data_IF_391415610319
#
_entry.id   IF_391415610319
#
_cell.length_a   1.000
_cell.length_b   1.000
_cell.length_c   1.000
_cell.angle_alpha   90.00
_cell.angle_beta   90.00
_cell.angle_gamma   90.00
#
_symmetry.space_group_name_H-M   'P 1'
#
loop_
_entity.id
_entity.type
_entity.pdbx_description
1 polymer ?
#
# COMPACT_ATOMS: atom_id res chain seq x y z
N UNK A 1 -9.07 -15.13 6.03
CA UNK A 1 -10.29 -13.80 6.08
C UNK A 1 -11.69 -13.99 5.63
N UNK A 2 -12.34 -13.75 6.14
CA UNK A 2 -13.84 -13.82 5.04
C UNK A 2 -14.19 -12.38 3.85
N UNK A 3 -14.58 -12.67 3.00
CA UNK A 3 -15.30 -12.29 2.59
C UNK A 3 -15.95 -10.98 3.09
N UNK A 4 -17.07 -11.14 3.80
CA UNK A 4 -17.45 -9.99 3.86
C UNK A 4 -16.33 -9.04 4.75
N UNK A 5 -15.65 -9.33 5.83
CA UNK A 5 -14.70 -8.51 6.35
C UNK A 5 -13.85 -8.15 5.20
N UNK A 6 -13.71 -8.35 4.08
CA UNK A 6 -12.19 -7.79 3.00
C UNK A 6 -13.37 -6.77 2.32
N UNK A 7 -14.32 -6.89 2.24
CA UNK A 7 -15.61 -6.09 1.68
C UNK A 7 -15.97 -4.85 2.36
N UNK A 8 -15.80 -5.30 3.60
CA UNK A 8 -16.50 -3.97 4.82
C UNK A 8 -14.98 -3.36 4.65
N UNK A 9 -13.78 -3.81 5.01
CA UNK A 9 -12.47 -2.93 4.37
C UNK A 9 -12.47 -1.80 3.02
N UNK A 10 -12.40 -2.67 2.13
CA UNK A 10 -12.59 -2.16 0.69
C UNK A 10 -13.50 -0.99 1.51
N UNK A 11 -14.75 -1.01 1.55
CA UNK A 11 -15.69 0.19 2.05
C UNK A 11 -15.09 1.53 2.55
N UNK A 12 -14.52 0.83 3.80
CA UNK A 12 -13.30 1.69 4.96
C UNK A 12 -12.65 2.68 3.98
N UNK A 13 -11.76 1.68 3.17
CA UNK A 13 -10.68 2.42 2.71
C UNK A 13 -11.21 3.55 1.49
N UNK A 14 -12.06 3.21 0.69
CA UNK A 14 -13.47 3.98 0.02
C UNK A 14 -13.72 5.55 0.47
N UNK A 15 -14.86 4.92 2.05
CA UNK A 15 -14.66 6.32 2.70
C UNK A 15 -13.88 7.36 3.01
N UNK A 16 -12.54 6.61 3.09
CA UNK A 16 -10.86 7.74 3.48
C UNK A 16 -11.10 8.10 2.43
N UNK A 17 -11.09 7.66 1.47
CA UNK A 17 -10.67 8.38 -0.19
C UNK A 17 -11.42 9.43 -0.06
N UNK A 18 -13.02 9.12 -0.14
CA UNK A 18 -13.96 10.23 -0.80
C UNK A 18 -13.27 11.27 0.42
N UNK A 19 -13.46 11.13 1.69
CA UNK A 19 -12.97 12.07 2.40
C UNK A 19 -11.98 12.98 2.56
N UNK A 20 -10.48 11.97 1.96
CA UNK A 20 -9.63 12.78 0.98
C UNK A 20 -9.76 13.74 0.30
N UNK A 21 -10.48 13.51 -1.06
CA UNK A 21 -11.04 14.50 -2.41
C UNK A 21 -12.21 15.62 -1.79
N UNK A 22 -12.81 15.41 -0.90
CA UNK A 22 -13.83 16.67 -0.55
C UNK A 22 -13.04 17.44 -0.15
N UNK A 23 -11.89 17.01 0.81
CA UNK A 23 -10.73 18.17 1.36
C UNK A 23 -10.09 18.61 0.20
N UNK A 24 -10.13 18.42 -0.75
CA UNK A 24 -9.13 18.61 -1.85
C UNK A 24 -7.39 18.33 -1.89
N UNK A 25 -7.33 16.68 -1.26
CA UNK A 25 -6.22 16.11 -1.20
C UNK A 25 -6.25 14.81 -2.10
N UNK A 26 -5.15 14.49 -2.89
CA UNK A 26 -4.76 13.73 -3.55
C UNK A 26 -4.23 12.69 -2.55
N UNK A 27 -3.57 11.52 -2.65
CA UNK A 27 -2.91 10.64 -1.86
C UNK A 27 -1.91 10.41 -2.21
N UNK A 28 -1.94 9.92 -3.41
CA UNK A 28 -1.11 9.41 -5.05
C UNK A 28 0.18 8.17 -4.79
N UNK A 29 0.01 7.68 -3.38
CA UNK A 29 0.55 6.59 -3.03
C UNK A 29 -0.21 5.53 -2.57
N UNK A 30 -1.41 5.29 -2.66
CA UNK A 30 -2.14 4.43 -2.23
C UNK A 30 -1.82 2.85 -2.51
N UNK A 31 -1.31 2.38 -2.01
CA UNK A 31 -0.67 0.71 -1.84
C UNK A 31 -1.00 -0.04 -0.81
N UNK A 32 -0.70 -1.45 -0.80
CA UNK A 32 -0.87 -2.45 0.20
C UNK A 32 -0.44 -2.08 1.77
N UNK A 33 0.64 -1.58 1.32
CA UNK A 33 1.87 -1.53 2.51
C UNK A 33 1.15 -0.38 3.63
N UNK A 34 0.60 0.21 2.46
CA UNK A 34 -0.38 1.92 3.22
C UNK A 34 -1.15 1.82 3.56
N UNK A 35 -1.66 0.38 3.49
CA UNK A 35 -3.16 0.08 4.34
C UNK A 35 -3.20 -1.05 5.60
N UNK A 36 -3.58 -0.43 6.56
CA UNK A 36 -3.33 -1.13 8.04
C UNK A 36 -4.96 -1.79 8.51
N UNK A 37 -4.90 -2.94 8.96
CA UNK A 37 -5.56 -3.60 9.85
C UNK A 37 -5.42 -2.98 11.53
N UNK A 38 -6.70 -2.65 12.17
CA UNK A 38 -6.46 -2.19 13.79
C UNK A 38 -6.08 -3.19 14.46
N UNK A 39 -5.28 -2.99 15.11
CA UNK A 39 -5.28 -3.94 16.33
C UNK A 39 -6.23 -3.89 17.56
N UNK A 40 -6.37 -5.05 18.44
CA UNK A 40 -7.08 -4.43 19.64
C UNK A 40 -6.39 -3.76 20.70
N UNK A 41 -6.61 -2.83 21.58
CA UNK A 41 -5.86 -2.09 22.11
C UNK A 41 -4.89 -2.55 23.34
N UNK A 42 -3.72 -2.75 23.16
CA UNK A 42 -2.95 -2.78 23.51
C UNK A 42 -2.22 -2.66 25.16
N UNK A 43 -2.79 -1.21 25.32
CA UNK A 43 -1.87 0.35 26.32
C UNK A 43 -2.51 -0.74 27.63
N UNK A 44 -3.69 -1.16 28.10
CA UNK A 44 -3.68 -1.69 29.28
C UNK A 44 -2.93 -3.32 29.56
N UNK A 45 -2.59 -3.84 28.41
CA UNK A 45 -1.67 -5.00 28.87
C UNK A 45 -0.23 -4.55 29.69
N UNK A 46 0.32 -5.54 30.45
CA UNK A 46 1.61 -5.22 31.27
C UNK A 46 2.35 -6.19 30.19
N UNK A 47 3.32 -5.87 30.34
CA UNK A 47 4.90 -6.32 29.70
C UNK A 47 4.48 -8.21 29.06
N UNK A 48 4.63 -8.69 30.20
CA UNK A 48 4.27 -10.10 30.01
C UNK A 48 2.91 -10.47 29.76
N UNK A 49 1.88 -9.73 29.44
CA UNK A 49 0.97 -10.32 28.82
C UNK A 49 0.59 -9.84 27.57
N UNK A 50 1.58 -8.47 27.29
CA UNK A 50 2.04 -8.18 25.59
C UNK A 50 2.95 -9.47 25.13
N UNK A 51 4.18 -10.02 25.76
CA UNK A 51 4.98 -10.92 25.21
C UNK A 51 3.79 -12.23 24.86
N UNK A 52 3.23 -12.84 26.16
CA UNK A 52 2.21 -13.72 25.68
C UNK A 52 1.27 -13.67 24.74
N UNK A 53 0.79 -12.33 24.09
CA UNK A 53 -0.14 -12.11 23.27
C UNK A 53 0.22 -12.14 21.85
N UNK A 54 1.59 -11.21 21.89
CA UNK A 54 2.48 -10.74 20.59
C UNK A 54 3.73 -12.08 20.08
N UNK A 55 4.06 -12.70 21.13
CA UNK A 55 5.50 -13.04 21.34
C UNK A 55 6.83 -11.90 21.96
N UNK A 56 7.97 -12.48 21.57
CA UNK A 56 8.88 -11.57 22.00
C UNK A 56 9.34 -10.83 21.06
N UNK A 57 9.99 -9.62 20.77
CA UNK A 57 10.71 -9.04 19.90
C UNK A 57 11.72 -10.14 18.99
N UNK A 58 12.24 -10.39 18.27
CA UNK A 58 12.99 -10.93 17.43
C UNK A 58 13.91 -10.10 16.83
N UNK A 59 15.28 -10.31 17.25
CA UNK A 59 16.28 -9.20 16.46
C UNK A 59 17.05 -10.07 15.66
N UNK A 60 17.39 -9.54 14.45
CA UNK A 60 18.28 -9.72 13.06
C UNK A 60 19.44 -8.72 13.24
N UNK A 61 20.37 -9.45 13.03
CA UNK A 61 21.88 -9.03 12.76
C UNK A 61 22.11 -7.84 11.20
N UNK A 62 22.35 -6.74 11.19
CA UNK A 62 22.60 -6.43 10.27
C UNK A 62 23.26 -6.94 9.58
N UNK A 63 23.91 -7.50 8.05
CA UNK A 63 25.23 -7.92 7.55
C UNK A 63 25.51 -6.75 7.16
N UNK A 64 27.12 -6.74 7.14
CA UNK A 64 27.78 -5.97 6.13
C UNK A 64 27.81 -4.70 6.55
N UNK A 65 27.77 -3.99 7.80
CA UNK A 65 27.80 -2.68 7.87
C UNK A 65 29.20 -2.49 8.97
N UNK A 66 30.20 -1.20 8.45
CA UNK A 66 31.48 -1.17 9.31
C UNK A 66 31.00 -0.06 9.86
N UNK A 67 30.19 -0.35 11.70
CA UNK A 67 29.46 0.78 12.31
C UNK A 67 30.73 0.23 13.61
N UNK A 68 30.87 1.31 14.31
CA UNK A 68 31.70 1.26 15.77
C UNK A 68 30.84 0.38 16.47
N UNK A 69 29.64 0.18 16.49
CA UNK A 69 28.96 -1.25 17.06
C UNK A 69 28.43 -1.88 16.20
N UNK A 70 27.99 -3.41 15.87
CA UNK A 70 27.55 -4.30 15.50
C UNK A 70 25.37 -3.83 15.68
N UNK A 71 24.41 -3.40 14.71
CA UNK A 71 23.60 -3.24 14.48
C UNK A 71 22.46 -4.31 14.64
N UNK A 72 21.74 -3.80 15.28
CA UNK A 72 20.20 -5.32 15.25
C UNK A 72 19.41 -4.58 15.01
N UNK A 73 18.30 -4.86 13.83
CA UNK A 73 16.92 -4.31 13.43
C UNK A 73 15.91 -5.48 13.94
N UNK A 74 15.00 -5.37 14.73
CA UNK A 74 13.75 -5.91 15.12
C UNK A 74 13.14 -5.93 13.97
N UNK A 75 12.61 -7.52 13.85
CA UNK A 75 11.93 -8.37 12.61
C UNK A 75 10.43 -8.01 12.87
N UNK A 76 9.72 -7.57 11.72
CA UNK A 76 8.40 -6.88 11.50
C UNK A 76 7.68 -8.27 12.53
N UNK A 77 6.69 -7.95 13.37
CA UNK A 77 5.64 -8.71 13.85
C UNK A 77 4.85 -9.62 12.88
N UNK A 78 4.27 -11.03 13.03
CA UNK A 78 3.23 -11.37 12.81
C UNK A 78 2.03 -11.07 14.08
N UNK A 79 1.17 -9.98 13.48
CA UNK A 79 0.18 -10.13 13.98
C UNK A 79 -0.84 -11.29 14.12
N UNK A 80 -0.95 -11.96 15.73
CA UNK A 80 -2.36 -12.96 15.56
C UNK A 80 -3.53 -12.72 15.11
N UNK A 81 -4.42 -13.59 14.42
CA UNK A 81 -5.58 -13.40 14.09
C UNK A 81 -6.58 -12.25 14.71
N UNK A 82 -6.40 -13.12 16.23
CA UNK A 82 -7.41 -12.66 17.17
C UNK A 82 -7.22 -11.56 17.79
N UNK A 83 -5.66 -10.89 17.72
CA UNK A 83 -5.93 -9.78 17.81
C UNK A 83 -6.27 -8.35 16.71
N UNK A 84 -6.35 -8.98 16.04
CA UNK A 84 -7.00 -7.85 14.70
C UNK A 84 -8.69 -7.82 15.10
N UNK A 85 -8.59 -6.47 14.49
CA UNK A 85 -9.98 -5.86 14.23
C UNK A 85 -10.71 -5.76 13.22
N UNK A 86 -11.99 -5.64 12.30
CA UNK A 86 -12.53 -5.11 11.11
C UNK A 86 -12.48 -4.14 10.56
N UNK A 87 -11.43 -2.84 11.66
CA UNK A 87 -11.72 -1.65 11.16
C UNK A 87 -9.86 -1.61 10.24
N UNK A 88 -10.39 -0.49 9.41
CA UNK A 88 -9.13 -0.46 8.08
C UNK A 88 -8.78 1.10 7.90
N UNK A 89 -7.43 1.01 7.77
CA UNK A 89 -6.89 2.51 8.02
C UNK A 89 -6.21 2.99 6.76
N UNK A 90 -6.29 4.13 6.08
CA UNK A 90 -5.11 4.47 5.40
C UNK A 90 -4.12 5.37 6.24
N UNK A 91 -2.86 4.80 5.65
CA UNK A 91 -1.85 6.17 6.33
C UNK A 91 -0.83 6.11 5.56
N UNK A 92 0.41 7.20 5.96
CA UNK A 92 1.46 7.75 4.95
C UNK A 92 0.57 8.36 4.37
N UNK A 93 0.73 9.57 4.83
CA UNK A 93 0.38 10.87 3.64
C UNK A 93 1.94 11.61 3.24
N UNK A 94 3.09 11.06 3.25
CA UNK A 94 3.97 11.70 2.94
C UNK A 94 4.61 12.00 1.03
N UNK A 95 3.38 11.58 0.25
CA UNK A 95 3.30 12.55 -0.71
C UNK A 95 2.04 12.76 -1.16
N UNK A 96 0.75 12.69 -0.30
CA UNK A 96 -0.17 13.49 -0.40
C UNK A 96 -0.20 14.88 -1.16
N UNK A 97 -0.83 15.33 -1.53
CA UNK A 97 -1.12 16.92 -2.05
C UNK A 97 -2.25 17.44 -2.48
N UNK A 98 -2.13 18.97 -1.88
CA UNK A 98 -3.63 19.78 -2.23
C UNK A 98 -3.48 19.90 -3.42
N UNK A 99 -4.72 19.69 -4.27
CA UNK A 99 -4.90 19.66 -5.54
C UNK A 99 -4.86 21.38 -6.22
N UNK A 100 -3.57 21.81 -6.82
CA UNK A 100 -3.61 23.07 -7.30
C UNK A 100 -3.27 23.01 -8.59
N UNK A 101 -2.78 22.57 -9.23
CA UNK A 101 -2.47 22.45 -10.58
C UNK A 101 -2.87 21.50 -11.66
N UNK A 102 -3.53 21.84 -13.02
CA UNK A 102 -4.32 20.92 -14.11
C UNK A 102 -3.51 19.56 -14.25
N UNK A 103 -1.88 20.16 -13.75
CA UNK A 103 -0.90 18.91 -14.56
C UNK A 103 -0.70 18.02 -13.35
N UNK A 104 -1.44 18.19 -12.28
CA UNK A 104 -1.12 17.42 -10.78
C UNK A 104 -2.34 16.19 -11.28
N UNK A 105 -1.19 14.77 -10.72
CA UNK A 105 -2.31 13.77 -10.47
C UNK A 105 -3.52 14.03 -10.17
N UNK A 106 -4.68 13.89 -10.96
CA UNK A 106 -5.82 13.83 -10.27
C UNK A 106 -6.56 12.80 -9.47
N UNK A 107 -7.66 13.09 -8.83
CA UNK A 107 -8.47 12.28 -7.77
C UNK A 107 -8.56 10.82 -8.62
N UNK A 108 -8.58 10.73 -9.91
CA UNK A 108 -8.13 9.10 -10.62
C UNK A 108 -7.51 8.73 -10.39
N UNK A 109 -6.23 8.80 -10.08
CA UNK A 109 -4.96 8.22 -9.88
C UNK A 109 -4.82 7.64 -8.52
N UNK A 110 -6.21 8.15 -7.12
CA UNK A 110 -6.34 7.46 -6.12
C UNK A 110 -6.90 6.18 -6.51
N UNK A 111 -8.15 6.56 -7.06
CA UNK A 111 -9.33 5.95 -8.06
C UNK A 111 -8.56 4.34 -8.78
N UNK A 112 -7.61 4.64 -9.43
CA UNK A 112 -6.77 3.63 -9.91
C UNK A 112 -6.45 2.66 -9.03
N UNK A 113 -5.40 3.52 -8.03
CA UNK A 113 -4.93 2.69 -7.13
C UNK A 113 -6.16 1.85 -6.32
N UNK A 114 -6.83 2.26 -5.81
CA UNK A 114 -7.99 1.72 -4.91
C UNK A 114 -8.10 0.09 -5.97
N UNK A 115 -9.04 0.68 -6.75
CA UNK A 115 -9.47 -0.66 -7.44
C UNK A 115 -8.82 -1.87 -7.93
N UNK A 116 -7.04 -1.25 -7.97
CA UNK A 116 -6.36 -2.17 -7.44
C UNK A 116 -6.32 -3.20 -6.38
N UNK A 117 -6.57 -2.44 -5.19
CA UNK A 117 -6.87 -2.76 -3.95
C UNK A 117 -8.19 -3.92 -3.56
N UNK A 118 -8.97 -3.21 -4.62
CA UNK A 118 -10.32 -3.54 -4.47
C UNK A 118 -10.30 -5.02 -4.60
N UNK A 119 -9.76 -5.06 -6.12
CA UNK A 119 -9.67 -6.31 -6.57
C UNK A 119 -8.79 -7.28 -6.04
N UNK A 120 -7.44 -6.90 -5.15
CA UNK A 120 -6.80 -7.55 -4.50
C UNK A 120 -7.46 -8.63 -3.06
N UNK A 121 -8.09 -6.94 -2.70
CA UNK A 121 -9.25 -7.87 -1.12
C UNK A 121 -10.15 -8.75 -1.88
N UNK A 122 -10.84 -8.39 -3.36
CA UNK A 122 -12.00 -9.44 -3.82
C UNK A 122 -11.27 -10.92 -3.74
N UNK A 123 -10.26 -10.81 -4.83
CA UNK A 123 -10.31 -12.06 -5.11
C UNK A 123 -9.07 -12.76 -4.21
N UNK A 124 -7.92 -12.10 -3.39
CA UNK A 124 -7.23 -12.63 -2.73
C UNK A 124 -5.50 -12.59 -3.37
N UNK A 125 -5.52 -12.40 -4.40
CA UNK A 125 -4.32 -12.02 -5.36
C UNK A 125 -4.11 -10.55 -5.95
N UNK A 126 -2.96 -10.86 -6.42
CA UNK A 126 -3.03 -9.34 -7.25
C UNK A 126 -3.74 -9.49 -8.58
N UNK A 127 -4.38 -8.50 -9.23
CA UNK A 127 -5.53 -8.74 -10.36
C UNK A 127 -4.13 -8.65 -11.93
N UNK A 128 -2.72 -7.94 -11.40
CA UNK A 128 -2.64 -7.87 -12.86
C UNK A 128 -0.65 -8.56 -12.76
N UNK A 129 -0.70 -9.46 -13.73
CA UNK A 129 0.68 -10.60 -13.18
C UNK A 129 1.60 -9.61 -13.84
N UNK A 130 3.13 -9.43 -13.42
CA UNK A 130 3.84 -8.98 -13.82
C UNK A 130 5.06 -9.51 -14.31
N UNK A 131 5.16 -11.00 -14.33
CA UNK A 131 5.75 -11.97 -14.94
C UNK A 131 6.01 -11.88 -16.82
N UNK A 132 4.73 -11.35 -17.13
CA UNK A 132 4.89 -11.29 -19.03
C UNK A 132 5.72 -10.58 -19.30
N UNK A 133 6.48 -10.99 -20.44
CA UNK A 133 7.01 -10.18 -21.53
C UNK A 133 6.68 -9.02 -21.99
N UNK A 134 7.28 -7.95 -20.93
CA UNK A 134 6.55 -6.42 -21.40
C UNK A 134 6.01 -5.97 -19.79
N UNK A 135 6.15 -6.74 -18.63
CA UNK A 135 6.30 -6.61 -17.25
C UNK A 135 4.72 -5.86 -17.41
N UNK A 136 4.41 -5.00 -16.29
CA UNK A 136 3.33 -4.95 -15.36
C UNK A 136 2.23 -4.70 -16.50
N UNK A 137 2.29 -3.46 -17.80
CA UNK A 137 1.59 -3.34 -18.77
C UNK A 137 1.00 -4.53 -19.85
N UNK A 138 2.21 -5.59 -19.74
CA UNK A 138 1.15 -6.83 -20.82
C UNK A 138 0.31 -7.40 -19.66
N UNK A 139 0.26 -7.02 -18.51
CA UNK A 139 -0.53 -8.19 -17.75
C UNK A 139 -1.73 -7.26 -17.62
N UNK A 140 -2.02 -5.95 -17.34
CA UNK A 140 -2.66 -4.53 -17.44
C UNK A 140 -3.46 -5.33 -19.16
N UNK A 141 -2.86 -5.33 -20.31
CA UNK A 141 -3.61 -5.57 -21.66
C UNK A 141 -4.36 -6.77 -21.43
N UNK A 142 -3.87 -7.79 -20.98
CA UNK A 142 -4.06 -9.27 -21.17
C UNK A 142 -5.38 -9.31 -20.08
N UNK A 143 -5.81 -8.22 -19.29
CA UNK A 143 -6.81 -8.75 -18.46
C UNK A 143 -8.36 -7.22 -18.83
N UNK A 144 -7.10 -6.38 -18.97
CA UNK A 144 -8.14 -5.13 -19.43
C UNK A 144 -8.74 -4.88 -20.63
N UNK A 145 -7.88 -5.40 -21.88
CA UNK A 145 -7.73 -5.16 -23.19
C UNK A 145 -6.64 -4.27 -23.66
N UNK A 146 -6.77 -3.90 -25.43
CA UNK A 146 -5.80 -2.94 -25.29
C UNK A 146 -5.75 -1.48 -24.97
N UNK A 147 -5.06 -1.16 -24.54
CA UNK A 147 -4.18 0.42 -24.06
C UNK A 147 -4.89 1.57 -25.37
N UNK A 148 -5.85 2.71 -25.09
CA UNK A 148 -6.28 3.66 -25.71
C UNK A 148 -5.37 3.85 -27.13
N UNK A 149 -5.78 4.08 -28.00
CA UNK A 149 -4.52 4.52 -29.01
C UNK A 149 -4.11 5.87 -28.78
N UNK A 150 -5.10 6.75 -28.22
CA UNK A 150 -4.61 8.52 -28.22
C UNK A 150 -3.72 8.25 -26.83
N UNK A 151 -3.16 7.13 -26.23
CA UNK A 151 -2.07 7.07 -25.20
C UNK A 151 -0.70 6.97 -25.77
N UNK A 152 -0.63 6.75 -27.26
CA UNK A 152 0.28 5.84 -27.58
C UNK A 152 1.40 7.33 -27.56
N UNK A 153 2.93 7.03 -27.07
CA UNK A 153 3.76 8.04 -27.12
C UNK A 153 3.48 8.91 -26.12
N UNK A 154 2.40 8.96 -25.62
CA UNK A 154 2.14 9.97 -23.71
C UNK A 154 3.46 9.23 -22.89
N UNK A 155 4.37 9.54 -22.66
CA UNK A 155 5.73 9.64 -21.21
C UNK A 155 4.79 10.41 -20.60
N UNK A 156 4.12 9.82 -19.42
CA UNK A 156 4.30 10.81 -18.17
C UNK A 156 5.50 11.68 -17.75
N UNK A 157 5.22 13.26 -17.75
CA UNK A 157 6.11 14.34 -17.88
C UNK A 157 6.91 13.48 -16.93
N UNK A 158 8.29 13.71 -16.48
CA UNK A 158 9.76 13.19 -16.48
C UNK A 158 10.12 13.23 -14.99
N UNK A 159 9.01 14.07 -14.08
CA UNK A 159 8.93 14.91 -12.80
C UNK A 159 8.76 13.27 -12.02
N UNK A 160 8.01 12.44 -12.39
CA UNK A 160 8.04 10.77 -11.55
C UNK A 160 8.40 9.86 -11.68
N UNK A 161 9.55 10.12 -11.87
CA UNK A 161 10.80 9.36 -12.02
C UNK A 161 12.19 9.79 -11.10
N UNK A 162 11.69 8.93 -10.03
CA UNK A 162 12.58 8.91 -9.01
C UNK A 162 14.27 8.75 -9.46
N UNK A 163 15.35 9.91 -9.23
CA UNK A 163 16.38 9.96 -9.87
C UNK A 163 17.11 8.68 -9.83
N UNK A 164 17.43 7.53 -9.98
CA UNK A 164 18.13 6.26 -9.49
C UNK A 164 17.91 5.07 -10.11
N UNK A 165 16.98 5.26 -11.49
CA UNK A 165 17.02 3.29 -11.80
C UNK A 165 17.24 3.48 -13.16
N UNK A 166 18.15 4.09 -14.30
CA UNK A 166 19.39 3.69 -15.07
C UNK A 166 20.20 4.09 -14.87
N UNK A 167 21.33 2.77 -14.48
CA UNK A 167 22.44 2.78 -15.18
C UNK A 167 22.48 1.72 -16.15
N UNK A 168 23.09 1.68 -17.37
CA UNK A 168 23.07 0.44 -18.51
C UNK A 168 23.91 -0.48 -18.14
#
# INVERSE_FOLDING_TARGET
MSMATRMSAARQLLEALESLHKAGIVHRDLNESNCMWRMVPLHKLDRSAKYEALGRPLKRIIPYVELWKQGELVQPIEVPDNLRTEDFYLGDFGLAMQLGDPKDPSFACDMWSYMIIFAELYLGYTPFPTHFKGGIISGIVRCLGPLPESWKGLTLTREALIPGMIRG
#
